data_IF_247414406221
#
_entry.id   IF_247414406221
#
_cell.length_a   1.000
_cell.length_b   1.000
_cell.length_c   1.000
_cell.angle_alpha   90.00
_cell.angle_beta   90.00
_cell.angle_gamma   90.00
#
_symmetry.space_group_name_H-M   'P 1'
#
loop_
_entity.id
_entity.type
_entity.pdbx_description
1 polymer ?
#
# COMPACT_ATOMS: atom_id res chain seq x y z
N UNK A 1 15.75 9.96 -0.74
CA UNK A 1 16.07 8.80 -1.66
C UNK A 1 14.55 8.27 -2.42
N UNK A 2 14.82 8.33 -3.91
CA UNK A 2 12.98 8.09 -4.54
C UNK A 2 12.57 6.43 -3.79
N UNK A 3 11.04 6.64 -3.82
CA UNK A 3 10.70 5.60 -3.63
C UNK A 3 10.97 4.82 -4.93
N UNK A 4 11.07 3.27 -4.68
CA UNK A 4 11.35 1.94 -5.57
C UNK A 4 9.77 2.53 -6.58
N UNK A 5 10.42 2.29 -7.49
CA UNK A 5 9.04 2.18 -8.69
C UNK A 5 8.35 0.72 -8.46
N UNK A 6 7.26 1.28 -8.47
CA UNK A 6 6.12 0.06 -8.46
C UNK A 6 6.18 -0.11 -10.09
N UNK A 7 6.54 -1.66 -10.68
CA UNK A 7 6.38 -2.40 -11.89
C UNK A 7 4.70 -3.06 -12.01
N UNK A 8 5.02 -3.71 -10.85
CA UNK A 8 3.43 -4.27 -10.88
C UNK A 8 2.75 -4.35 -9.90
N UNK A 9 1.71 -4.58 -9.64
CA UNK A 9 0.92 -4.51 -8.62
C UNK A 9 -0.66 -5.40 -8.64
N UNK A 10 -0.97 -5.94 -7.83
CA UNK A 10 -1.88 -6.96 -7.68
C UNK A 10 -3.05 -6.08 -6.63
N UNK A 11 -4.43 -6.00 -6.82
CA UNK A 11 -5.62 -5.57 -6.11
C UNK A 11 -6.13 -6.67 -4.99
N UNK A 12 -6.29 -5.79 -4.04
CA UNK A 12 -6.40 -6.62 -2.73
C UNK A 12 -7.73 -6.60 -2.84
N UNK A 13 -8.73 -5.38 -2.45
CA UNK A 13 -9.76 -4.73 -1.92
C UNK A 13 -10.35 -3.74 -2.37
N UNK A 14 -11.34 -3.10 -2.59
CA UNK A 14 -11.71 -1.65 -2.34
C UNK A 14 -12.27 -1.11 -0.84
N UNK A 15 -11.81 -0.21 -0.41
CA UNK A 15 -12.27 0.39 0.98
C UNK A 15 -12.72 1.46 1.33
N UNK A 16 -13.63 1.79 2.01
CA UNK A 16 -14.38 2.94 2.24
C UNK A 16 -13.49 4.33 3.36
N UNK A 17 -13.13 4.95 2.39
CA UNK A 17 -11.84 6.21 3.27
C UNK A 17 -13.05 7.25 3.89
N UNK A 18 -13.79 7.79 4.68
CA UNK A 18 -14.48 8.74 4.43
C UNK A 18 -15.05 9.60 3.78
N UNK A 19 -16.21 7.90 3.34
CA UNK A 19 -16.59 8.01 2.18
C UNK A 19 -16.53 8.22 0.37
N UNK A 20 -14.78 7.88 0.60
CA UNK A 20 -14.27 7.67 -0.59
C UNK A 20 -13.68 6.42 -0.97
N UNK A 21 -13.74 5.86 -2.04
CA UNK A 21 -13.85 4.60 -1.95
C UNK A 21 -12.05 4.06 -2.76
N UNK A 22 -11.37 3.50 -1.96
CA UNK A 22 -9.81 3.42 -2.03
C UNK A 22 -9.51 2.17 -2.60
N UNK A 23 -8.88 2.04 -3.54
CA UNK A 23 -8.36 0.90 -4.15
C UNK A 23 -7.30 0.27 -3.39
N UNK A 24 -7.29 -0.77 -2.53
CA UNK A 24 -6.01 -1.19 -1.84
C UNK A 24 -5.47 -2.10 -2.99
N UNK A 25 -4.16 -1.93 -2.97
CA UNK A 25 -3.18 -2.82 -4.01
C UNK A 25 -2.00 -3.66 -3.42
N UNK A 26 -1.63 -4.01 -3.45
CA UNK A 26 0.35 -4.74 -2.97
C UNK A 26 1.44 -4.54 -4.64
N UNK A 27 2.63 -4.24 -4.14
CA UNK A 27 3.40 -4.29 -5.18
C UNK A 27 4.02 -5.49 -5.18
N UNK A 28 3.72 -6.46 -6.23
CA UNK A 28 4.25 -7.69 -6.69
C UNK A 28 5.66 -7.69 -7.81
N UNK A 29 6.03 -6.56 -8.23
CA UNK A 29 7.56 -5.89 -8.57
C UNK A 29 7.75 -4.65 -8.39
N UNK A 30 8.57 -4.51 -8.21
CA UNK A 30 9.58 -2.84 -7.78
C UNK A 30 11.13 -3.21 -8.57
N UNK A 31 11.73 -1.80 -8.86
CA UNK A 31 12.91 -2.19 -9.30
C UNK A 31 14.06 -2.81 -8.49
N UNK A 32 13.69 -2.91 -7.29
CA UNK A 32 15.13 -3.57 -6.41
C UNK A 32 13.92 -5.29 -5.73
N UNK A 33 12.79 -5.42 -5.40
CA UNK A 33 12.48 -6.50 -5.39
C UNK A 33 10.94 -7.26 -6.21
N UNK A 34 10.69 -8.47 -6.38
CA UNK A 34 9.67 -8.87 -6.96
C UNK A 34 8.98 -9.98 -5.46
N UNK A 35 7.68 -10.29 -5.66
CA UNK A 35 7.06 -11.14 -4.88
C UNK A 35 5.85 -11.50 -5.40
N UNK A 36 5.41 -12.74 -5.47
CA UNK A 36 4.51 -13.28 -5.81
C UNK A 36 3.23 -13.54 -5.55
N UNK A 37 3.42 -13.13 -4.25
CA UNK A 37 2.05 -13.39 -3.30
C UNK A 37 1.93 -12.70 -1.82
N UNK A 38 1.26 -11.95 -1.47
CA UNK A 38 1.35 -11.87 -0.16
C UNK A 38 0.27 -12.17 0.46
N UNK A 39 0.74 -12.64 2.12
CA UNK A 39 -0.14 -13.48 2.93
C UNK A 39 -1.83 -12.42 2.91
N UNK A 40 -2.60 -12.97 3.36
CA UNK A 40 -3.93 -13.07 3.24
C UNK A 40 -4.33 -11.92 4.45
N UNK A 41 -3.58 -12.37 5.79
CA UNK A 41 -3.37 -11.68 6.71
C UNK A 41 -2.79 -10.49 6.81
N UNK A 42 -2.09 -10.44 5.89
CA UNK A 42 -1.52 -8.94 5.83
C UNK A 42 -1.95 -7.80 4.66
N UNK A 43 -2.70 -8.94 4.11
CA UNK A 43 -3.55 -8.02 2.96
C UNK A 43 -4.96 -7.24 3.69
N UNK A 44 -5.37 -7.99 4.61
CA UNK A 44 -6.71 -7.71 5.34
C UNK A 44 -6.43 -6.68 6.52
N UNK A 45 -4.74 -6.83 6.97
CA UNK A 45 -4.52 -5.62 8.22
C UNK A 45 -4.41 -4.46 7.61
N UNK A 46 -3.61 -4.57 6.32
CA UNK A 46 -3.03 -3.52 5.25
C UNK A 46 -4.33 -2.53 4.75
N UNK A 47 -5.50 -3.31 4.29
CA UNK A 47 -6.94 -2.74 4.00
C UNK A 47 -7.87 -1.88 4.65
N UNK A 48 -7.63 -2.48 6.77
CA UNK A 48 -7.84 -1.76 7.47
C UNK A 48 -7.38 -0.43 8.25
N UNK A 49 -5.68 -0.72 7.63
CA UNK A 49 -4.79 0.18 8.09
C UNK A 49 -5.33 1.52 6.83
N UNK A 50 -5.24 1.11 5.75
CA UNK A 50 -6.09 2.13 4.71
C UNK A 50 -7.35 2.54 5.09
N UNK A 51 -8.74 1.89 5.74
CA UNK A 51 -9.74 2.28 5.88
C UNK A 51 -9.76 3.68 7.00
N UNK A 52 -8.70 3.61 7.86
CA UNK A 52 -8.24 4.48 9.16
C UNK A 52 -7.56 5.42 8.71
N UNK A 53 -6.58 5.54 7.60
CA UNK A 53 -5.59 6.29 6.84
C UNK A 53 -5.67 7.42 6.66
N UNK A 54 -4.97 9.07 6.80
CA UNK A 54 -4.86 10.40 6.51
C UNK A 54 -4.88 10.02 4.73
N UNK A 55 -5.76 9.72 3.65
CA UNK A 55 -5.66 9.57 2.17
C UNK A 55 -5.29 10.95 1.88
N UNK A 56 -4.34 11.17 1.09
CA UNK A 56 -3.64 12.10 0.45
C UNK A 56 -5.18 12.92 -0.24
N UNK A 57 -5.31 14.36 -0.58
CA UNK A 57 -6.11 14.80 -1.50
C UNK A 57 -6.08 14.41 -3.03
N UNK A 58 -6.88 13.69 -3.56
CA UNK A 58 -6.54 13.14 -4.86
C UNK A 58 -6.60 11.63 -4.97
N UNK A 59 -6.14 10.82 -4.41
CA UNK A 59 -5.71 9.72 -4.09
C UNK A 59 -6.91 8.72 -3.86
N UNK A 60 -6.78 7.87 -5.05
CA UNK A 60 -8.14 6.87 -5.23
C UNK A 60 -7.45 5.28 -5.19
N UNK A 61 -6.46 5.46 -4.94
CA UNK A 61 -5.30 4.42 -5.48
C UNK A 61 -4.09 3.91 -4.09
N UNK A 62 -4.28 2.83 -2.97
CA UNK A 62 -3.48 2.76 -2.42
C UNK A 62 -2.26 1.54 -2.67
N UNK A 63 -0.36 1.40 -2.45
CA UNK A 63 -0.41 0.22 -3.12
C UNK A 63 0.48 0.47 -1.97
N UNK A 64 0.66 -0.98 -0.91
CA UNK A 64 1.33 -1.22 -0.60
C UNK A 64 3.14 -1.75 -1.55
N UNK A 65 4.04 -0.85 -0.96
CA UNK A 65 5.19 -1.01 -1.44
C UNK A 65 6.42 -1.22 -0.49
N UNK A 66 6.50 -1.57 0.57
CA UNK A 66 7.32 -2.69 1.51
C UNK A 66 7.58 -4.01 0.99
N UNK A 67 9.07 -4.41 0.83
CA UNK A 67 9.25 -5.63 1.22
C UNK A 67 8.81 -6.58 2.38
N UNK A 68 8.22 -7.43 2.45
CA UNK A 68 8.16 -8.10 3.59
C UNK A 68 9.83 -8.21 4.71
N UNK A 69 9.59 -8.04 5.53
CA UNK A 69 10.76 -7.25 6.81
C UNK A 69 11.25 -8.20 7.05
N UNK A 70 12.37 -9.00 7.27
CA UNK A 70 12.90 -10.37 8.11
C UNK A 70 12.82 -10.41 9.50
N UNK A 71 12.88 -8.88 10.15
CA UNK A 71 13.00 -9.34 11.28
C UNK A 71 11.96 -8.88 12.48
N UNK A 72 11.51 -10.27 13.35
CA UNK A 72 10.85 -9.52 14.63
C UNK A 72 10.79 -8.79 14.96
N UNK A 73 11.33 -8.27 15.08
CA UNK A 73 11.98 -6.63 15.78
C UNK A 73 11.22 -5.46 15.56
N UNK A 74 11.23 -5.64 14.09
CA UNK A 74 10.25 -4.06 13.24
C UNK A 74 9.02 -4.41 13.23
N UNK A 75 8.36 -5.71 13.59
CA UNK A 75 6.92 -6.27 13.31
C UNK A 75 5.88 -5.86 13.51
N UNK A 76 5.77 -4.44 14.22
CA UNK A 76 4.65 -3.85 14.22
C UNK A 76 4.73 -2.25 14.33
N UNK A 77 4.79 -1.57 12.86
CA UNK A 77 3.64 -0.70 13.33
C UNK A 77 3.09 0.07 11.64
N UNK A 78 3.60 -0.23 10.86
CA UNK A 78 3.71 0.70 9.55
C UNK A 78 3.80 -0.19 8.16
N UNK A 79 2.39 0.24 7.60
CA UNK A 79 2.58 -0.25 6.28
C UNK A 79 3.25 1.15 5.11
N UNK A 80 4.16 0.89 4.38
CA UNK A 80 4.90 1.74 3.03
C UNK A 80 3.89 1.95 2.19
N UNK A 81 2.93 3.38 1.99
CA UNK A 81 2.07 2.93 0.69
C UNK A 81 2.56 4.06 0.26
N UNK A 82 2.32 3.49 -1.50
CA UNK A 82 2.36 4.90 -2.50
C UNK A 82 1.00 5.02 -2.58
N UNK A 83 0.39 5.88 -2.74
CA UNK A 83 -0.86 7.21 -2.87
C UNK A 83 -0.52 7.29 -4.50
N UNK A 84 -1.81 6.58 -5.56
CA UNK A 84 -1.81 7.32 -6.76
C UNK A 84 -3.43 7.78 -6.88
N UNK A 85 -3.02 8.84 -7.75
CA UNK A 85 -4.47 9.14 -8.16
C UNK A 85 -5.39 8.14 -9.25
N UNK A 86 -6.55 8.51 -9.88
CA UNK A 86 -7.31 7.57 -11.01
C UNK A 86 -6.35 7.69 -12.21
N UNK A 87 -5.66 8.01 -12.46
CA UNK A 87 -4.95 8.25 -13.55
C UNK A 87 -3.34 7.65 -13.83
N UNK A 88 -3.49 6.83 -12.03
CA UNK A 88 -2.20 5.91 -12.06
C UNK A 88 -1.18 6.77 -11.79
N UNK A 89 -1.08 8.08 -11.38
CA UNK A 89 0.03 9.33 -11.39
C UNK A 89 0.36 9.34 -9.70
N UNK A 90 1.01 8.96 -9.67
CA UNK A 90 1.61 9.45 -8.08
C UNK A 90 1.62 10.93 -7.35
N UNK A 91 1.01 10.29 -5.96
CA UNK A 91 0.29 11.55 -5.01
C UNK A 91 1.76 11.27 -4.07
N UNK A 92 1.81 10.66 -3.33
CA UNK A 92 2.49 10.63 -2.50
C UNK A 92 2.80 9.33 -1.76
N UNK A 93 4.23 9.24 -1.01
CA UNK A 93 4.08 8.10 -0.04
C UNK A 93 3.85 8.12 0.97
N UNK A 94 3.91 7.55 1.98
CA UNK A 94 3.86 7.46 3.58
C UNK A 94 3.09 5.83 4.25
N UNK A 95 3.29 6.08 5.44
CA UNK A 95 3.36 5.27 6.20
C UNK A 95 2.25 5.25 6.86
N UNK A 96 1.22 4.08 6.57
CA UNK A 96 -0.20 3.81 7.13
C UNK A 96 -0.27 2.94 8.03
N UNK A 97 -1.13 3.03 9.84
CA UNK A 97 -1.36 1.91 10.82
C UNK A 97 -2.34 1.53 10.92
N UNK A 98 -2.22 0.14 11.13
CA UNK A 98 -3.46 -0.83 10.72
C UNK A 98 -4.26 -0.64 12.51
#
# INVERSE_FOLDING_TARGET
MPANKILSSQAIKTVANNGKNIMVKYATKTETWDRSYLASSIQDDFSKAVEKADIPAGATVAILAEKEHPSSSDSKSHFTTVFEDKDGNHVSTKHVYP
#
